data_IF_770222990125
#
_entry.id   IF_770222990125
#
_cell.length_a   1.000
_cell.length_b   1.000
_cell.length_c   1.000
_cell.angle_alpha   90.00
_cell.angle_beta   90.00
_cell.angle_gamma   90.00
#
_symmetry.space_group_name_H-M   'P 1'
#
loop_
_entity.id
_entity.type
_entity.pdbx_description
1 polymer ?
#
# COMPACT_ATOMS: atom_id res chain seq x y z
N UNK A 1 -8.60 -56.04 15.89
CA UNK A 1 -9.79 -54.52 16.33
C UNK A 1 -8.90 -53.78 17.97
N UNK A 2 -8.79 -52.70 17.49
CA UNK A 2 -8.33 -51.53 18.17
C UNK A 2 -9.48 -51.58 19.38
N UNK A 3 -9.39 -51.63 20.86
CA UNK A 3 -10.45 -51.25 21.79
C UNK A 3 -10.59 -49.66 21.85
N UNK A 4 -11.59 -49.45 21.59
CA UNK A 4 -12.14 -48.05 21.96
C UNK A 4 -12.23 -47.95 23.86
N UNK A 5 -10.84 -47.04 24.12
CA UNK A 5 -11.43 -46.86 25.39
C UNK A 5 -11.23 -45.56 25.51
N UNK A 6 -12.58 -45.32 26.74
CA UNK A 6 -13.20 -44.02 26.88
C UNK A 6 -12.40 -43.66 28.47
N UNK A 7 -11.94 -42.19 28.54
CA UNK A 7 -11.31 -41.86 29.40
C UNK A 7 -11.77 -41.13 30.57
N UNK A 8 -13.22 -40.49 30.11
CA UNK A 8 -14.34 -39.57 30.98
C UNK A 8 -15.53 -40.42 31.49
N UNK A 9 -15.97 -41.37 30.33
CA UNK A 9 -17.11 -42.08 30.17
C UNK A 9 -16.92 -43.49 31.03
N UNK A 10 -17.37 -43.52 32.70
CA UNK A 10 -16.90 -44.64 32.85
C UNK A 10 -17.83 -45.90 32.45
N UNK A 11 -17.11 -47.41 32.39
CA UNK A 11 -17.92 -48.71 31.42
C UNK A 11 -18.90 -48.90 32.89
N UNK A 12 -19.02 -48.37 33.98
CA UNK A 12 -20.38 -48.90 35.22
C UNK A 12 -21.39 -47.73 34.77
N UNK A 13 -21.45 -46.77 33.93
CA UNK A 13 -22.28 -45.90 33.57
C UNK A 13 -23.67 -46.73 33.19
N UNK A 14 -25.15 -46.63 34.17
CA UNK A 14 -26.31 -47.49 33.71
C UNK A 14 -27.18 -46.33 33.08
N UNK A 15 -27.09 -45.10 33.24
CA UNK A 15 -28.26 -44.79 32.73
C UNK A 15 -27.72 -44.38 31.33
N UNK A 16 -29.66 -44.98 30.27
CA UNK A 16 -28.96 -44.65 29.03
C UNK A 16 -29.48 -43.08 28.65
N UNK A 17 -28.35 -43.33 27.03
CA UNK A 17 -28.16 -41.75 26.40
C UNK A 17 -27.13 -42.06 25.96
N UNK A 18 -27.08 -40.68 24.81
CA UNK A 18 -25.78 -40.73 24.44
C UNK A 18 -24.42 -39.70 25.06
N UNK A 19 -23.72 -40.42 25.17
CA UNK A 19 -22.78 -39.36 25.88
C UNK A 19 -21.31 -39.14 24.96
N UNK A 20 -20.83 -38.03 24.59
CA UNK A 20 -20.01 -37.77 24.04
C UNK A 20 -18.14 -37.14 24.55
N UNK A 21 -17.38 -38.01 24.75
CA UNK A 21 -16.23 -37.30 24.77
C UNK A 21 -14.94 -37.17 24.06
N UNK A 22 -14.30 -35.37 24.25
CA UNK A 22 -13.76 -35.23 23.56
C UNK A 22 -12.22 -35.67 23.91
N UNK A 23 -11.07 -36.56 23.62
CA UNK A 23 -10.05 -36.34 23.87
C UNK A 23 -8.72 -35.45 23.29
N UNK A 24 -8.41 -35.05 24.23
CA UNK A 24 -7.49 -33.94 23.44
C UNK A 24 -6.04 -34.56 24.16
N UNK A 25 -6.01 -35.46 24.41
CA UNK A 25 -4.45 -36.28 24.71
C UNK A 25 -3.63 -36.22 23.70
N UNK A 26 -3.87 -36.10 22.52
CA UNK A 26 -3.25 -36.26 21.00
C UNK A 26 -3.92 -35.23 20.21
N UNK A 27 -3.96 -34.06 20.94
CA UNK A 27 -4.17 -32.73 20.48
C UNK A 27 -2.87 -31.93 20.91
N UNK A 28 -2.56 -31.05 19.61
CA UNK A 28 -1.17 -30.43 19.63
C UNK A 28 -1.16 -29.19 20.70
N UNK A 29 -0.26 -29.74 21.57
CA UNK A 29 -0.52 -28.82 22.77
C UNK A 29 0.48 -27.71 22.87
N UNK A 30 1.56 -27.55 22.02
CA UNK A 30 2.94 -27.04 21.51
C UNK A 30 1.51 -25.30 21.16
N UNK A 31 2.62 -24.15 21.16
CA UNK A 31 2.29 -22.92 20.17
C UNK A 31 1.84 -23.37 19.02
N UNK A 32 0.74 -23.45 18.50
CA UNK A 32 0.60 -23.67 17.04
C UNK A 32 0.52 -22.33 16.47
N UNK A 33 1.62 -22.35 15.65
CA UNK A 33 1.69 -21.12 14.89
C UNK A 33 0.62 -21.03 14.01
N UNK A 34 -0.38 -20.42 14.14
CA UNK A 34 -0.73 -20.08 13.15
C UNK A 34 -0.47 -18.91 12.33
N UNK A 35 -0.24 -19.77 11.13
CA UNK A 35 0.13 -18.88 9.45
C UNK A 35 -0.72 -18.67 8.82
N UNK A 36 -1.15 -17.22 9.66
CA UNK A 36 -1.83 -15.96 9.28
C UNK A 36 -1.47 -16.02 7.88
N UNK A 37 -2.34 -15.52 6.56
CA UNK A 37 -2.10 -15.34 5.25
C UNK A 37 -2.06 -14.18 5.11
N UNK A 38 -1.66 -12.98 4.62
CA UNK A 38 -1.55 -11.55 4.01
C UNK A 38 -1.33 -11.80 2.72
N UNK A 39 -2.67 -10.81 2.35
CA UNK A 39 -3.35 -10.68 1.11
C UNK A 39 -3.06 -9.24 0.55
N UNK A 40 -2.03 -8.75 -0.35
CA UNK A 40 -1.69 -7.23 -0.96
C UNK A 40 -3.05 -7.23 -2.22
N UNK A 41 -3.83 -6.21 -1.85
CA UNK A 41 -4.48 -5.84 -3.47
C UNK A 41 -4.06 -4.84 -3.56
N UNK A 42 -3.81 -4.52 -4.72
CA UNK A 42 -2.68 -3.54 -5.52
C UNK A 42 -2.97 -2.93 -7.08
N UNK A 43 -2.65 -1.75 -7.66
CA UNK A 43 -2.52 -1.78 -9.11
C UNK A 43 -1.79 -2.92 -9.84
N UNK A 44 -1.88 -2.96 -11.23
CA UNK A 44 -1.59 -3.92 -11.97
C UNK A 44 -0.74 -3.04 -13.15
N UNK A 45 0.47 -3.28 -13.65
CA UNK A 45 0.91 -1.92 -13.95
C UNK A 45 0.55 -1.79 -15.57
N UNK A 46 -0.21 -2.85 -16.27
CA UNK A 46 -1.00 -3.12 -17.38
C UNK A 46 -0.48 -4.19 -18.48
N UNK A 47 -0.66 -4.12 -20.08
CA UNK A 47 -0.65 -5.37 -20.28
C UNK A 47 1.26 -5.57 -20.84
N UNK A 48 2.08 -7.07 -20.73
CA UNK A 48 3.12 -6.77 -20.89
C UNK A 48 4.04 -7.35 -19.77
N UNK A 49 3.51 -7.63 -18.07
CA UNK A 49 3.40 -7.95 -17.13
C UNK A 49 3.58 -9.74 -17.18
N UNK A 50 4.51 -10.39 -16.29
CA UNK A 50 4.04 -11.94 -16.23
C UNK A 50 2.85 -12.65 -15.36
N UNK A 51 2.04 -11.74 -14.93
CA UNK A 51 0.84 -12.05 -14.32
C UNK A 51 -0.44 -11.16 -14.63
N UNK A 52 -1.18 -11.77 -14.94
CA UNK A 52 -2.38 -11.26 -15.31
C UNK A 52 -3.54 -10.74 -14.12
N UNK A 53 -4.12 -9.34 -14.17
CA UNK A 53 -4.77 -9.05 -13.58
C UNK A 53 -5.55 -10.02 -12.57
N UNK A 54 -6.42 -9.42 -11.93
CA UNK A 54 -7.12 -10.05 -11.12
C UNK A 54 -7.32 -11.82 -10.47
N UNK A 55 -5.57 -11.88 -10.66
CA UNK A 55 -5.24 -13.38 -10.53
C UNK A 55 -4.33 -13.20 -9.07
N UNK A 56 -5.15 -14.27 -7.96
CA UNK A 56 -4.42 -14.48 -6.63
C UNK A 56 -2.93 -14.95 -6.80
N UNK A 57 -1.32 -14.85 -6.66
CA UNK A 57 -0.53 -15.00 -6.34
C UNK A 57 0.56 -14.99 -5.36
N UNK A 58 1.40 -15.63 -4.92
CA UNK A 58 2.50 -15.75 -3.67
C UNK A 58 3.28 -14.88 -4.36
N UNK A 59 3.70 -14.52 -3.34
CA UNK A 59 5.02 -12.80 -3.49
C UNK A 59 6.09 -13.57 -2.61
N UNK A 60 6.87 -13.87 -3.27
CA UNK A 60 8.11 -14.94 -2.80
C UNK A 60 9.01 -13.82 -1.90
N UNK A 61 9.44 -12.80 -2.88
CA UNK A 61 10.41 -11.75 -2.35
C UNK A 61 10.27 -10.27 -2.43
N UNK A 62 10.67 -9.31 -2.49
CA UNK A 62 11.13 -8.01 -3.47
C UNK A 62 11.11 -8.39 -4.86
N UNK A 63 11.79 -8.68 -5.07
CA UNK A 63 12.48 -9.02 -6.40
C UNK A 63 11.66 -9.66 -7.54
N UNK A 64 10.61 -10.50 -6.81
CA UNK A 64 9.49 -11.46 -7.55
C UNK A 64 8.57 -10.04 -7.41
N UNK A 65 8.26 -9.13 -6.97
CA UNK A 65 7.47 -7.88 -6.88
C UNK A 65 7.71 -6.63 -8.20
N UNK A 66 9.40 -6.84 -8.00
CA UNK A 66 9.75 -5.78 -9.05
C UNK A 66 9.74 -6.26 -10.58
N UNK A 67 9.67 -7.74 -10.61
CA UNK A 67 9.65 -8.10 -12.01
C UNK A 67 8.11 -8.76 -12.30
N UNK A 68 7.08 -8.58 -11.40
CA UNK A 68 5.50 -8.78 -11.52
C UNK A 68 5.21 -7.38 -11.66
N UNK A 69 5.11 -6.25 -11.11
CA UNK A 69 4.65 -5.16 -10.78
C UNK A 69 5.64 -3.69 -11.66
N UNK A 70 6.87 -3.96 -11.90
CA UNK A 70 7.52 -3.09 -12.43
C UNK A 70 8.09 -2.34 -11.01
N UNK A 71 9.26 -1.75 -11.48
CA UNK A 71 10.10 -0.83 -9.84
C UNK A 71 9.55 0.31 -9.98
N UNK A 72 9.12 0.78 -8.63
CA UNK A 72 8.41 1.70 -8.26
C UNK A 72 7.13 1.98 -8.52
N UNK A 73 6.27 0.50 -8.95
CA UNK A 73 4.94 0.40 -8.65
C UNK A 73 4.55 0.72 -7.09
N UNK A 74 3.30 0.91 -7.43
CA UNK A 74 2.39 1.31 -6.31
C UNK A 74 2.40 -0.53 -5.34
N UNK A 75 2.34 -1.91 -6.03
CA UNK A 75 2.39 -2.92 -5.43
C UNK A 75 4.53 -3.35 -4.77
N UNK A 76 5.20 -2.94 -5.70
CA UNK A 76 6.48 -3.66 -5.58
C UNK A 76 7.07 -2.39 -4.22
N UNK A 77 6.40 -1.22 -3.77
CA UNK A 77 6.63 -0.23 -2.59
C UNK A 77 6.33 -1.59 -1.43
N UNK A 78 4.80 -1.85 -1.67
CA UNK A 78 3.91 -2.36 -0.69
C UNK A 78 4.49 -3.18 -0.03
N UNK A 79 5.04 -3.87 -1.43
CA UNK A 79 5.87 -5.36 -1.10
C UNK A 79 7.25 -5.45 -0.30
N UNK A 80 7.64 -4.27 -0.60
CA UNK A 80 8.48 -3.78 0.27
C UNK A 80 8.76 -3.99 1.78
N UNK A 81 7.69 -3.26 1.84
CA UNK A 81 7.15 -3.01 3.52
C UNK A 81 6.88 -3.58 4.22
N UNK A 82 5.87 -5.04 3.67
CA UNK A 82 5.21 -6.12 4.08
C UNK A 82 6.27 -6.72 4.83
N UNK A 83 7.06 -7.01 3.37
CA UNK A 83 8.32 -8.03 3.95
C UNK A 83 9.21 -7.73 5.10
N UNK A 84 9.97 -6.17 5.05
CA UNK A 84 10.37 -5.63 6.04
C UNK A 84 10.13 -5.84 7.49
N UNK A 85 8.63 -5.46 7.62
CA UNK A 85 7.81 -5.86 8.96
C UNK A 85 7.18 -7.42 9.11
N UNK A 86 6.91 -8.30 8.03
CA UNK A 86 6.49 -9.52 8.52
C UNK A 86 7.68 -10.39 7.57
N UNK A 87 8.30 -11.02 7.67
CA UNK A 87 9.23 -12.18 6.97
C UNK A 87 8.77 -13.18 7.37
N UNK A 88 7.41 -14.07 8.47
CA UNK A 88 7.76 -14.56 8.72
C UNK A 88 6.18 -15.74 7.87
N UNK A 89 4.94 -14.56 7.74
CA UNK A 89 4.03 -15.26 6.66
C UNK A 89 3.91 -15.38 5.74
N UNK A 90 3.09 -16.27 4.99
CA UNK A 90 2.94 -16.11 3.43
C UNK A 90 2.34 -15.13 3.46
N UNK A 91 2.85 -14.12 2.20
CA UNK A 91 2.51 -13.03 1.33
C UNK A 91 1.82 -13.08 0.35
N UNK A 92 0.48 -13.16 -0.22
CA UNK A 92 -0.02 -12.81 -1.25
C UNK A 92 -0.72 -12.10 -1.97
N UNK A 93 -0.89 -11.69 -3.02
CA UNK A 93 -1.22 -10.80 -4.10
C UNK A 93 -2.02 -10.88 -4.97
N UNK A 94 -2.84 -9.91 -5.50
CA UNK A 94 -3.74 -9.87 -6.21
C UNK A 94 -3.73 -8.43 -6.94
N UNK A 95 -3.14 -8.24 -8.19
CA UNK A 95 -3.30 -6.75 -8.85
C UNK A 95 -4.82 -6.67 -9.92
N UNK A 96 -5.23 -5.78 -9.48
CA UNK A 96 -6.50 -5.14 -9.99
C UNK A 96 -6.00 -3.77 -11.63
N UNK A 97 -6.91 -4.11 -12.03
CA UNK A 97 -6.49 -3.09 -13.32
C UNK A 97 -6.61 -1.90 -12.88
N UNK A 98 -5.86 -0.32 -13.27
CA UNK A 98 -5.87 0.54 -13.17
C UNK A 98 -7.55 1.53 -13.66
N UNK A 99 -8.21 2.39 -13.08
CA UNK A 99 -9.49 2.63 -13.37
C UNK A 99 -9.32 3.11 -15.18
N UNK A 100 -10.34 2.75 -15.90
CA UNK A 100 -10.20 3.12 -16.98
C UNK A 100 -9.98 4.86 -17.45
N UNK A 101 -11.10 4.89 -16.85
CA UNK A 101 -11.71 6.38 -16.61
C UNK A 101 -10.63 7.90 -15.70
N UNK A 102 -9.52 6.77 -15.24
CA UNK A 102 -8.90 7.00 -14.31
C UNK A 102 -7.84 8.40 -14.53
N UNK A 103 -7.71 9.39 -13.67
CA UNK A 103 -6.67 10.82 -13.87
C UNK A 103 -5.45 10.25 -12.93
N UNK A 104 -4.17 10.26 -13.34
CA UNK A 104 -2.59 9.98 -12.47
C UNK A 104 -2.72 11.65 -11.92
N UNK A 105 -2.47 11.50 -11.12
CA UNK A 105 -2.04 12.67 -10.17
C UNK A 105 -1.07 13.32 -9.98
N UNK A 106 -1.20 14.59 -10.48
CA UNK A 106 -0.09 15.37 -10.62
C UNK A 106 0.27 16.77 -9.62
N UNK A 107 1.51 16.83 -9.47
CA UNK A 107 2.54 17.42 -8.46
C UNK A 107 3.40 18.39 -9.57
N UNK A 108 3.55 19.94 -9.22
CA UNK A 108 4.88 20.08 -9.66
C UNK A 108 5.50 21.41 -8.70
N UNK A 109 7.01 21.15 -9.30
CA UNK A 109 7.69 22.46 -8.74
C UNK A 109 8.48 23.38 -9.87
N UNK A 110 8.12 24.56 -9.38
CA UNK A 110 8.42 25.86 -9.85
C UNK A 110 9.90 26.14 -9.42
N UNK A 111 10.61 26.16 -10.03
CA UNK A 111 12.50 26.86 -10.01
C UNK A 111 12.14 28.23 -9.89
N UNK A 112 12.72 29.28 -9.19
CA UNK A 112 13.50 30.17 -9.32
C UNK A 112 15.02 30.45 -9.49
N UNK A 113 15.55 31.40 -9.85
CA UNK A 113 16.56 31.57 -10.02
C UNK A 113 17.02 33.12 -10.95
N UNK A 114 18.37 33.71 -11.18
CA UNK A 114 19.57 32.50 -10.99
C UNK A 114 20.32 32.36 -9.30
N UNK A 115 20.88 31.35 -9.40
CA UNK A 115 21.50 30.48 -8.04
C UNK A 115 22.26 31.55 -7.63
N UNK A 116 22.68 32.48 -6.44
CA UNK A 116 23.76 32.66 -6.29
C UNK A 116 25.06 32.43 -5.42
N UNK A 117 24.70 30.76 -5.03
CA UNK A 117 25.81 30.14 -4.34
C UNK A 117 25.43 28.73 -5.15
N UNK A 118 26.31 27.74 -5.30
CA UNK A 118 26.43 26.37 -5.50
C UNK A 118 25.62 25.70 -4.54
N UNK A 119 25.28 24.69 -4.47
CA UNK A 119 24.71 23.79 -3.43
C UNK A 119 23.91 22.76 -4.22
N UNK A 120 23.10 21.81 -3.02
CA UNK A 120 22.16 20.68 -3.55
C UNK A 120 20.72 21.55 -2.85
N UNK A 121 19.93 21.06 -3.38
CA UNK A 121 18.40 21.31 -3.62
C UNK A 121 18.12 19.79 -2.77
N UNK A 122 17.36 19.87 -1.32
CA UNK A 122 16.92 18.56 -1.32
C UNK A 122 16.17 18.28 -1.09
N UNK A 123 15.66 17.66 -2.46
CA UNK A 123 14.04 17.65 -2.45
C UNK A 123 13.67 16.18 -1.67
N UNK A 124 12.72 16.19 -1.01
CA UNK A 124 11.77 14.96 -0.89
C UNK A 124 10.59 14.87 -1.68
N UNK A 125 10.56 13.38 -1.74
CA UNK A 125 9.55 12.73 -2.99
C UNK A 125 9.30 11.69 -2.63
N UNK A 126 8.10 11.57 -2.25
CA UNK A 126 7.26 10.14 -1.42
C UNK A 126 8.35 9.62 -0.39
N UNK A 127 8.60 10.41 0.21
CA UNK A 127 9.61 9.36 1.54
C UNK A 127 11.30 9.73 1.15
N UNK A 128 11.24 10.01 0.48
CA UNK A 128 12.98 9.61 -0.13
C UNK A 128 13.31 11.19 -0.61
N UNK A 129 15.03 10.96 -0.74
CA UNK A 129 15.57 12.21 -0.80
C UNK A 129 16.44 11.82 -1.99
N UNK A 130 15.98 13.10 -2.76
CA UNK A 130 16.39 13.44 -4.10
C UNK A 130 17.57 14.74 -4.26
N UNK A 131 18.54 14.11 -4.58
CA UNK A 131 19.57 15.51 -4.36
C UNK A 131 19.80 15.79 -5.73
N UNK A 132 19.36 17.24 -5.76
CA UNK A 132 19.49 18.18 -6.88
C UNK A 132 20.70 19.10 -7.26
N UNK A 133 21.77 18.80 -7.62
CA UNK A 133 22.88 19.68 -8.16
C UNK A 133 22.71 20.91 -8.78
N UNK A 134 23.12 21.81 -7.96
CA UNK A 134 23.34 23.21 -8.43
C UNK A 134 24.05 24.13 -8.42
N UNK A 135 25.07 24.50 -9.44
CA UNK A 135 25.85 25.33 -9.65
C UNK A 135 25.73 27.15 -9.26
N UNK A 136 26.77 27.85 -8.96
CA UNK A 136 26.15 29.18 -9.10
C UNK A 136 25.94 29.75 -10.16
N UNK A 137 25.34 30.28 -10.36
CA UNK A 137 25.09 31.09 -11.66
C UNK A 137 23.67 30.28 -12.68
N UNK A 138 23.64 28.78 -11.79
CA UNK A 138 22.33 28.28 -12.70
C UNK A 138 21.08 28.93 -12.88
N UNK A 139 20.42 28.70 -14.48
CA UNK A 139 19.07 29.19 -14.46
C UNK A 139 18.29 28.66 -13.95
N UNK A 140 17.40 28.90 -13.83
CA UNK A 140 16.05 28.40 -13.28
C UNK A 140 15.98 27.34 -13.98
N UNK A 141 15.99 27.02 -15.62
CA UNK A 141 15.53 26.06 -16.28
C UNK A 141 17.04 25.07 -16.33
N UNK A 142 17.98 25.81 -16.17
CA UNK A 142 19.00 24.43 -16.01
C UNK A 142 18.64 23.85 -14.08
N UNK A 143 18.14 24.58 -13.50
CA UNK A 143 18.00 23.37 -12.63
C UNK A 143 17.21 22.72 -12.63
N UNK A 144 15.79 23.06 -13.24
CA UNK A 144 14.83 22.06 -13.59
C UNK A 144 15.22 20.68 -14.25
N UNK A 145 16.23 21.11 -15.47
CA UNK A 145 16.67 19.97 -15.89
C UNK A 145 17.59 18.94 -15.10
N UNK A 146 18.12 19.39 -14.12
CA UNK A 146 18.85 18.71 -13.09
C UNK A 146 18.30 17.72 -12.73
N UNK A 147 16.83 18.34 -12.08
CA UNK A 147 16.13 17.82 -11.08
C UNK A 147 15.03 16.60 -11.89
N UNK A 148 14.93 16.93 -13.14
CA UNK A 148 14.27 15.79 -13.96
C UNK A 148 15.15 14.96 -13.92
N UNK A 149 16.18 14.88 -14.30
CA UNK A 149 17.16 13.98 -14.43
C UNK A 149 17.99 12.76 -13.03
N UNK A 150 17.90 14.19 -12.09
CA UNK A 150 18.24 13.35 -10.56
C UNK A 150 16.83 12.48 -10.14
N UNK A 151 15.08 12.84 -10.43
CA UNK A 151 13.95 12.22 -10.15
C UNK A 151 13.62 10.76 -11.22
N UNK A 152 13.95 11.17 -11.96
CA UNK A 152 13.76 9.84 -13.28
C UNK A 152 14.98 9.19 -13.24
N UNK A 153 16.59 9.17 -13.03
CA UNK A 153 17.42 8.37 -12.39
C UNK A 153 16.90 7.38 -11.20
N UNK A 154 16.38 7.88 -10.35
CA UNK A 154 15.53 6.97 -9.18
C UNK A 154 14.42 6.35 -9.51
N UNK A 155 14.80 5.08 -10.17
CA UNK A 155 13.42 4.26 -10.42
C UNK A 155 12.63 3.65 -9.10
N UNK A 156 13.48 3.50 -8.42
CA UNK A 156 12.45 3.21 -7.29
C UNK A 156 10.99 4.28 -6.89
N UNK A 157 11.17 5.64 -7.37
CA UNK A 157 10.03 6.71 -6.57
C UNK A 157 8.94 6.09 -7.51
N UNK A 158 7.89 6.56 -7.23
CA UNK A 158 6.42 6.27 -7.53
C UNK A 158 6.08 7.49 -8.63
N UNK A 159 7.18 8.25 -9.38
CA UNK A 159 6.76 9.43 -9.93
C UNK A 159 7.39 9.21 -11.12
N UNK A 160 7.45 10.21 -12.05
CA UNK A 160 7.82 10.59 -13.15
C UNK A 160 8.21 12.13 -13.61
N UNK A 161 9.11 12.25 -13.76
CA UNK A 161 9.70 13.99 -14.11
C UNK A 161 9.35 14.32 -15.44
N UNK A 162 8.65 15.59 -15.77
CA UNK A 162 9.08 16.21 -17.13
C UNK A 162 8.74 17.83 -17.12
N UNK A 163 9.84 18.09 -18.32
CA UNK A 163 9.56 19.73 -18.56
C UNK A 163 8.23 20.47 -18.73
N UNK A 164 7.63 21.54 -17.95
CA UNK A 164 6.33 21.97 -18.73
C UNK A 164 6.90 21.95 -19.80
N UNK A 165 5.70 22.51 -21.03
CA UNK A 165 5.54 22.77 -22.60
C UNK A 165 5.81 24.33 -22.40
N UNK A 166 5.06 24.91 -21.45
CA UNK A 166 5.07 26.45 -21.84
C UNK A 166 5.94 26.97 -20.61
N UNK A 167 6.78 26.71 -19.44
CA UNK A 167 7.46 27.64 -18.37
C UNK A 167 8.76 26.46 -18.26
N UNK A 168 10.00 26.67 -18.88
CA UNK A 168 11.18 26.12 -19.09
C UNK A 168 11.69 25.92 -17.53
N UNK A 169 10.96 26.69 -16.53
CA UNK A 169 11.20 26.70 -14.88
C UNK A 169 10.63 25.69 -14.20
N UNK A 170 9.57 25.58 -14.65
CA UNK A 170 8.32 24.06 -13.95
C UNK A 170 8.77 22.56 -14.54
N UNK A 171 8.68 22.11 -13.72
CA UNK A 171 8.96 20.87 -13.43
C UNK A 171 7.54 19.66 -13.36
N UNK A 172 6.81 19.45 -14.42
CA UNK A 172 5.39 18.77 -13.85
C UNK A 172 6.10 17.24 -13.89
N UNK A 173 5.64 16.84 -12.20
CA UNK A 173 5.83 15.53 -11.41
C UNK A 173 4.52 14.73 -11.51
N UNK A 174 4.61 13.70 -12.09
CA UNK A 174 3.68 12.48 -12.63
C UNK A 174 3.18 11.62 -11.75
N UNK A 175 2.20 10.80 -10.90
CA UNK A 175 2.28 9.66 -10.44
C UNK A 175 2.43 8.83 -11.46
N UNK A 176 3.13 7.68 -11.15
CA UNK A 176 3.23 6.24 -12.66
C UNK A 176 1.62 5.36 -13.03
N UNK A 177 1.27 5.28 -11.77
CA UNK A 177 -0.25 4.91 -11.75
C UNK A 177 -1.68 6.03 -12.04
N UNK A 178 -2.64 5.54 -12.52
CA UNK A 178 -3.95 6.13 -12.58
C UNK A 178 -4.68 6.09 -11.18
N UNK A 179 -5.57 6.96 -10.39
CA UNK A 179 -6.61 6.98 -9.68
C UNK A 179 -5.99 7.85 -7.96
N UNK A 180 -6.93 7.88 -7.71
CA UNK A 180 -7.41 8.54 -6.13
C UNK A 180 -5.60 8.36 -5.25
N UNK A 181 -5.40 7.48 -5.03
CA UNK A 181 -4.22 6.98 -4.55
C UNK A 181 -2.94 8.05 -4.67
N UNK A 182 -2.75 8.16 -5.82
CA UNK A 182 -1.50 9.09 -6.02
C UNK A 182 -1.65 10.53 -5.54
N UNK A 183 -2.74 10.58 -5.26
CA UNK A 183 -2.61 12.10 -4.35
C UNK A 183 -2.05 12.41 -3.12
N UNK A 184 -2.09 10.95 -2.69
CA UNK A 184 -1.06 10.70 -1.24
C UNK A 184 0.59 11.10 -0.90
N UNK A 185 0.71 10.94 -2.58
CA UNK A 185 2.55 11.59 -3.04
C UNK A 185 2.92 12.94 -2.10
N UNK A 186 3.91 12.46 -0.85
CA UNK A 186 4.07 13.69 -0.47
C UNK A 186 5.09 14.47 -1.24
N UNK A 187 5.57 15.55 -1.57
CA UNK A 187 6.45 16.19 -2.27
C UNK A 187 6.68 17.61 -1.78
N UNK A 188 8.32 18.13 -0.98
CA UNK A 188 8.91 18.34 0.02
C UNK A 188 10.22 18.99 -0.42
N UNK A 189 10.59 20.28 0.17
CA UNK A 189 12.12 20.46 0.36
C UNK A 189 12.35 20.96 1.66
N UNK A 190 13.76 20.58 2.12
CA UNK A 190 14.30 20.45 3.22
C UNK A 190 13.96 20.24 4.40
N UNK A 191 13.53 18.59 4.40
CA UNK A 191 12.37 17.93 5.37
C UNK A 191 13.51 17.86 6.70
N UNK A 192 14.78 17.73 6.29
CA UNK A 192 15.41 17.63 8.08
C UNK A 192 16.42 18.66 8.09
N UNK A 193 16.52 19.13 9.51
CA UNK A 193 16.81 20.20 9.68
C UNK A 193 18.69 20.66 9.50
N UNK A 194 18.80 21.84 9.03
CA UNK A 194 20.29 21.96 8.25
C UNK A 194 19.92 21.97 6.79
N UNK A 195 19.27 21.05 6.02
CA UNK A 195 19.00 21.25 4.84
C UNK A 195 18.19 22.42 3.93
N UNK A 196 18.58 23.45 3.12
CA UNK A 196 18.13 23.90 2.72
C UNK A 196 18.41 24.32 1.18
N UNK A 197 18.04 24.72 0.58
CA UNK A 197 18.18 25.53 -0.80
C UNK A 197 19.31 26.48 -0.94
N UNK A 198 19.91 26.04 -2.04
CA UNK A 198 20.85 27.06 -2.19
C UNK A 198 20.39 28.61 -2.35
N UNK A 199 21.57 29.81 -1.72
CA UNK A 199 20.86 30.76 -1.81
C UNK A 199 20.66 31.50 -3.40
N UNK A 200 19.63 32.35 -3.37
CA UNK A 200 19.37 32.70 -4.98
C UNK A 200 18.19 31.53 -5.91
N UNK A 201 18.46 30.14 -5.09
CA UNK A 201 17.56 29.37 -5.91
C UNK A 201 16.14 29.12 -5.02
N UNK A 202 15.23 29.59 -5.43
CA UNK A 202 13.88 29.97 -4.87
C UNK A 202 12.86 28.76 -5.44
N UNK A 203 12.07 27.76 -4.47
CA UNK A 203 11.64 26.38 -4.96
C UNK A 203 10.18 26.48 -4.38
N UNK A 204 8.87 26.86 -5.48
CA UNK A 204 7.28 26.82 -5.00
C UNK A 204 7.25 25.22 -5.10
N UNK A 205 6.71 24.46 -3.96
CA UNK A 205 5.82 23.40 -4.36
C UNK A 205 4.70 23.27 -4.63
N UNK A 206 3.99 22.79 -5.76
CA UNK A 206 2.75 22.03 -5.62
C UNK A 206 2.14 20.84 -5.29
N UNK A 207 1.67 20.84 -4.16
CA UNK A 207 1.37 19.48 -3.79
C UNK A 207 0.44 18.87 -5.04
N UNK A 208 0.84 17.09 -4.68
CA UNK A 208 -0.43 16.52 -5.39
C UNK A 208 -1.60 16.24 -5.84
N UNK A 209 -2.04 16.26 -6.80
CA UNK A 209 -4.05 16.48 -6.74
C UNK A 209 -4.26 16.18 -8.07
N UNK A 210 -5.45 15.52 -8.23
CA UNK A 210 -6.12 15.72 -9.59
C UNK A 210 -5.53 14.17 -9.48
N UNK A 211 -5.40 13.42 -8.68
CA UNK A 211 -5.58 12.01 -9.23
C UNK A 211 -7.33 11.56 -8.52
N UNK A 212 -8.08 10.51 -9.78
CA UNK A 212 -9.28 10.53 -9.82
C UNK A 212 -9.66 8.98 -10.48
N UNK A 213 -10.52 8.46 -10.04
CA UNK A 213 -10.83 7.18 -10.47
C UNK A 213 -10.62 6.12 -9.19
N UNK A 214 -11.41 5.36 -9.78
CA UNK A 214 -11.55 3.67 -8.29
C UNK A 214 -11.67 2.81 -8.74
N UNK A 215 -10.64 1.54 -8.80
CA UNK A 215 -10.58 0.15 -9.22
C UNK A 215 -11.95 -0.30 -8.64
N UNK A 216 -12.26 -1.23 -9.99
CA UNK A 216 -13.20 -2.37 -9.63
C UNK A 216 -12.54 -3.51 -9.40
N UNK A 217 -13.19 -4.06 -8.16
CA UNK A 217 -12.62 -4.41 -7.23
C UNK A 217 -13.79 -6.65 -7.60
N UNK A 218 -14.29 -6.45 -8.77
CA UNK A 218 -15.22 -7.59 -8.86
C UNK A 218 -14.45 -8.86 -9.02
N UNK A 219 -13.90 -8.54 -10.16
CA UNK A 219 -13.21 -9.81 -10.81
C UNK A 219 -12.03 -10.40 -9.58
N UNK A 220 -11.86 -9.25 -8.84
CA UNK A 220 -10.32 -9.65 -7.87
C UNK A 220 -11.07 -10.02 -6.50
N UNK A 221 -12.08 -10.17 -5.88
CA UNK A 221 -12.96 -10.70 -5.00
C UNK A 221 -13.17 -12.07 -5.65
N UNK A 222 -13.52 -12.46 -6.86
CA UNK A 222 -13.81 -13.89 -7.42
C UNK A 222 -12.93 -14.57 -7.66
N UNK A 223 -11.58 -13.86 -7.47
CA UNK A 223 -10.23 -14.59 -7.46
C UNK A 223 -9.87 -14.52 -6.12
N UNK A 224 -10.29 -14.20 -5.19
CA UNK A 224 -9.87 -14.59 -3.94
C UNK A 224 -10.51 -15.99 -3.45
N UNK A 225 -11.26 -16.66 -4.13
CA UNK A 225 -11.71 -18.19 -3.86
C UNK A 225 -11.85 -18.78 -2.49
N UNK A 226 -11.34 -20.38 -3.09
CA UNK A 226 -11.84 -21.08 -1.60
C UNK A 226 -10.70 -20.72 -0.59
N UNK A 227 -9.47 -19.63 -0.77
CA UNK A 227 -8.52 -19.61 0.10
C UNK A 227 -8.98 -18.36 1.40
N UNK A 228 -8.07 -19.03 2.40
CA UNK A 228 -8.58 -17.99 3.52
C UNK A 228 -7.13 -17.05 3.25
N UNK A 229 -7.68 -15.88 3.48
CA UNK A 229 -6.87 -14.85 4.18
C UNK A 229 -6.93 -13.94 5.20
N UNK A 230 -6.32 -13.70 6.29
CA UNK A 230 -6.50 -13.21 7.72
C UNK A 230 -6.31 -11.53 7.21
N UNK A 231 -5.63 -11.64 7.08
CA UNK A 231 -5.52 -9.69 6.68
C UNK A 231 -5.34 -9.51 5.13
N UNK A 232 -6.42 -8.57 4.87
CA UNK A 232 -6.26 -8.17 3.41
C UNK A 232 -5.38 -6.42 3.08
N UNK A 233 -4.14 -6.39 2.89
CA UNK A 233 -3.96 -5.01 3.13
C UNK A 233 -4.52 -3.92 1.40
N UNK A 234 -4.90 -3.02 1.94
CA UNK A 234 -5.26 -2.59 0.20
C UNK A 234 -4.90 -0.61 0.79
N UNK A 235 -3.85 0.07 -0.90
CA UNK A 235 -3.52 1.23 -0.33
C UNK A 235 -4.88 2.26 -0.70
N UNK A 236 -6.04 1.84 -0.99
CA UNK A 236 -7.33 2.20 -1.66
C UNK A 236 -8.11 2.76 -0.14
N UNK A 237 -8.32 4.23 -0.41
CA UNK A 237 -8.72 4.77 1.09
C UNK A 237 -10.31 5.58 0.43
N UNK A 238 -10.73 4.92 -0.77
CA UNK A 238 -12.07 5.40 -1.12
C UNK A 238 -12.95 4.76 -0.44
N UNK A 239 -14.74 5.59 -0.20
CA UNK A 239 -15.72 4.64 0.37
C UNK A 239 -16.18 3.74 -0.65
N UNK A 240 -15.84 3.70 -1.61
CA UNK A 240 -16.76 2.47 -2.71
C UNK A 240 -15.52 1.31 -2.59
N UNK A 241 -14.51 0.95 -2.96
CA UNK A 241 -13.37 0.09 -2.53
C UNK A 241 -13.60 -0.32 -1.01
N UNK A 242 -13.49 0.39 -0.34
CA UNK A 242 -13.42 0.38 1.16
C UNK A 242 -14.97 -0.33 2.01
N UNK A 243 -16.08 -0.06 0.87
CA UNK A 243 -17.25 -0.80 1.13
C UNK A 243 -16.98 -2.04 1.22
N UNK A 244 -16.56 -2.56 -0.44
CA UNK A 244 -16.76 -3.53 -1.57
C UNK A 244 -15.69 -4.72 -0.43
N UNK A 245 -14.86 -4.36 -0.10
CA UNK A 245 -14.07 -5.00 0.61
C UNK A 245 -14.56 -5.53 2.01
N UNK A 246 -15.46 -4.60 2.59
CA UNK A 246 -15.86 -4.62 4.13
C UNK A 246 -17.25 -5.47 3.25
N UNK A 247 -17.83 -5.38 2.95
CA UNK A 247 -19.27 -6.21 2.26
C UNK A 247 -18.64 -8.35 1.85
N UNK A 248 -17.69 -7.89 1.51
CA UNK A 248 -16.68 -9.53 0.64
C UNK A 248 -16.36 -10.12 2.39
N UNK A 249 -15.70 -9.72 3.36
CA UNK A 249 -14.92 -9.75 4.20
C UNK A 249 -16.22 -10.32 5.27
N UNK A 250 -17.34 -9.30 5.32
CA UNK A 250 -18.77 -9.67 6.10
C UNK A 250 -19.73 -11.16 5.70
N UNK A 251 -19.69 -10.94 4.18
CA UNK A 251 -19.81 -12.54 3.51
C UNK A 251 -19.02 -13.74 3.71
N UNK A 252 -17.68 -13.54 3.69
CA UNK A 252 -16.77 -14.51 4.43
C UNK A 252 -16.99 -14.84 5.93
N UNK A 253 -17.75 -13.71 6.66
CA UNK A 253 -17.41 -14.30 8.27
C UNK A 253 -18.53 -15.02 8.40
N UNK A 254 -19.63 -15.20 7.45
CA UNK A 254 -20.93 -15.60 7.93
C UNK A 254 -20.45 -17.47 8.12
N UNK A 255 -21.48 -18.03 9.00
CA UNK A 255 -21.59 -19.18 9.23
C UNK A 255 -21.22 -20.45 8.42
N UNK A 256 -21.96 -20.09 7.09
CA UNK A 256 -21.75 -20.67 5.80
C UNK A 256 -20.31 -20.74 5.40
N UNK A 257 -19.65 -20.09 5.63
CA UNK A 257 -18.53 -19.60 4.43
C UNK A 257 -16.87 -20.26 5.42
N UNK A 258 -16.95 -19.65 7.03
CA UNK A 258 -16.26 -19.40 8.04
C UNK A 258 -15.06 -19.13 7.72
N UNK A 259 -14.59 -17.96 6.63
CA UNK A 259 -13.13 -17.36 6.18
C UNK A 259 -13.07 -16.19 6.51
N UNK A 260 -12.96 -15.80 7.84
CA UNK A 260 -12.64 -14.54 8.61
C UNK A 260 -11.36 -13.91 7.59
N UNK A 261 -11.51 -12.48 8.17
CA UNK A 261 -10.48 -11.78 7.48
C UNK A 261 -10.76 -10.58 7.65
N UNK A 262 -9.42 -9.13 7.87
CA UNK A 262 -9.71 -7.94 8.62
C UNK A 262 -8.89 -7.36 6.94
N UNK A 263 -9.44 -6.18 6.65
CA UNK A 263 -8.70 -5.13 6.06
C UNK A 263 -8.29 -4.47 6.50
N UNK A 264 -6.83 -3.32 5.74
CA UNK A 264 -5.87 -2.49 6.52
C UNK A 264 -6.02 -1.82 5.40
N UNK A 265 -6.22 -0.40 5.88
CA UNK A 265 -5.74 0.64 5.03
C UNK A 265 -5.47 1.90 5.57
N UNK A 266 -4.71 3.03 4.53
CA UNK A 266 -4.26 4.26 5.46
C UNK A 266 -4.66 5.17 4.23
N UNK A 267 -5.28 6.52 4.85
CA UNK A 267 -5.75 8.21 4.37
C UNK A 267 -4.98 9.07 5.70
N UNK A 268 -4.41 9.67 4.09
CA UNK A 268 -3.54 10.87 4.64
C UNK A 268 -4.80 12.04 4.72
N UNK A 269 -4.56 13.32 4.98
CA UNK A 269 -5.45 14.27 5.72
C UNK A 269 -5.57 14.94 6.75
N UNK A 270 -6.68 15.80 6.82
CA UNK A 270 -6.80 16.82 8.08
C UNK A 270 -7.74 15.76 9.03
N UNK A 271 -7.96 16.03 10.53
CA UNK A 271 -8.50 15.66 11.33
C UNK A 271 -10.05 15.16 10.58
N UNK A 272 -10.49 16.49 10.14
CA UNK A 272 -11.72 16.65 9.73
C UNK A 272 -12.11 15.83 8.70
N UNK A 273 -11.10 15.92 7.79
CA UNK A 273 -11.44 14.58 6.48
C UNK A 273 -11.19 13.11 6.85
N UNK A 274 -10.56 12.92 7.77
CA UNK A 274 -10.58 11.67 8.40
C UNK A 274 -11.41 10.84 9.23
N UNK A 275 -12.35 12.00 9.81
CA UNK A 275 -13.16 11.58 11.09
C UNK A 275 -14.31 11.46 9.72
N UNK A 276 -14.70 12.37 8.92
CA UNK A 276 -15.53 12.20 7.68
C UNK A 276 -15.51 10.72 7.26
N UNK A 277 -14.07 10.24 7.01
CA UNK A 277 -14.12 9.27 6.12
C UNK A 277 -14.82 8.21 6.94
N UNK A 278 -14.30 8.46 8.48
CA UNK A 278 -14.26 7.11 9.45
C UNK A 278 -15.88 7.25 9.86
N UNK A 279 -16.70 8.19 9.58
CA UNK A 279 -18.08 7.96 10.07
C UNK A 279 -19.00 7.32 9.18
N UNK A 280 -18.55 7.18 7.57
CA UNK A 280 -18.84 6.90 6.78
C UNK A 280 -18.66 5.57 6.55
N UNK A 281 -17.62 4.77 7.49
CA UNK A 281 -17.48 3.33 7.20
C UNK A 281 -17.38 2.84 8.86
N UNK A 282 -18.35 1.87 8.46
CA UNK A 282 -19.12 1.33 9.88
C UNK A 282 -18.97 -0.10 9.76
N UNK A 283 -17.80 -1.04 9.61
CA UNK A 283 -17.66 -2.28 9.44
C UNK A 283 -16.70 -2.68 10.69
N UNK A 284 -16.42 -4.19 11.44
CA UNK A 284 -15.68 -4.76 12.26
C UNK A 284 -14.67 -5.43 11.47
N UNK A 285 -14.70 -5.20 10.55
CA UNK A 285 -13.65 -6.22 9.26
C UNK A 285 -12.56 -5.06 8.54
N UNK A 286 -13.03 -4.15 9.12
CA UNK A 286 -11.88 -2.73 8.11
C UNK A 286 -11.45 -1.73 9.46
N UNK A 287 -10.11 -1.97 9.28
CA UNK A 287 -9.39 -0.96 10.04
C UNK A 287 -8.80 0.06 9.48
N UNK A 288 -9.21 1.24 8.85
CA UNK A 288 -8.03 2.85 8.30
C UNK A 288 -7.14 3.62 9.08
N UNK A 289 -5.93 3.26 9.07
CA UNK A 289 -5.21 4.10 9.56
C UNK A 289 -5.06 5.87 9.24
N UNK A 290 -5.09 6.98 10.01
CA UNK A 290 -5.27 8.00 10.01
C UNK A 290 -3.60 8.54 9.64
N UNK A 291 -2.93 8.87 8.89
CA UNK A 291 -1.52 9.70 8.65
C UNK A 291 -1.67 10.72 8.68
N UNK A 292 -2.20 11.28 8.79
CA UNK A 292 -2.05 12.70 8.66
C UNK A 292 -1.04 13.44 7.82
N UNK A 293 -0.08 14.33 8.24
CA UNK A 293 0.28 15.15 7.29
C UNK A 293 2.03 14.14 7.09
N UNK A 294 1.73 12.93 7.31
CA UNK A 294 3.61 12.27 7.51
C UNK A 294 4.34 12.43 5.55
N UNK A 295 5.15 12.78 5.63
CA UNK A 295 5.86 12.44 4.45
C UNK A 295 6.05 10.90 3.78
N UNK A 296 5.55 10.16 4.78
CA UNK A 296 5.12 8.58 4.21
C UNK A 296 4.00 8.56 3.60
N UNK A 297 3.59 8.19 2.39
CA UNK A 297 2.71 7.51 1.49
C UNK A 297 1.91 6.88 2.03
N UNK A 298 0.58 6.72 1.78
CA UNK A 298 -0.79 6.04 2.64
C UNK A 298 -0.49 4.56 2.21
N UNK A 299 -0.07 4.30 0.73
CA UNK A 299 0.07 2.60 0.66
C UNK A 299 0.73 1.82 1.49
N UNK A 300 1.95 2.42 1.52
CA UNK A 300 3.44 2.09 2.67
C UNK A 300 2.75 2.04 3.94
N UNK A 301 2.34 2.93 4.25
CA UNK A 301 1.71 3.07 5.80
C UNK A 301 0.57 1.82 6.24
N UNK A 302 0.08 1.81 5.34
CA UNK A 302 -1.30 0.97 5.17
C UNK A 302 -0.37 -0.70 5.11
N UNK A 303 0.45 -1.10 4.55
CA UNK A 303 1.31 -2.13 4.02
C UNK A 303 1.42 -2.59 5.46
N UNK A 304 2.95 -1.51 6.10
CA UNK A 304 3.05 -1.55 7.60
C UNK A 304 2.23 -1.93 8.42
N UNK A 305 0.86 -0.90 8.38
CA UNK A 305 -0.09 -1.72 9.49
C UNK A 305 -0.75 -2.79 8.93
N UNK A 306 -1.20 -3.36 7.72
CA UNK A 306 -1.83 -4.82 8.05
C UNK A 306 -0.60 -5.82 8.30
N UNK A 307 0.97 -5.46 7.78
CA UNK A 307 1.64 -6.48 7.94
C UNK A 307 2.30 -6.42 9.35
N UNK A 308 2.49 -5.52 10.11
CA UNK A 308 2.24 -5.38 11.57
C UNK A 308 1.48 -6.03 12.13
N UNK A 309 0.21 -5.94 12.22
CA UNK A 309 -1.23 -6.82 12.66
C UNK A 309 -1.40 -8.21 12.48
N UNK A 310 -0.53 -8.91 11.35
CA UNK A 310 -0.63 -10.14 10.83
C UNK A 310 0.76 -10.89 11.50
N UNK A 311 1.50 -10.00 12.53
CA UNK A 311 3.05 -10.30 12.87
C UNK A 311 2.53 -10.78 14.22
N UNK A 312 1.79 -12.11 15.06
CA UNK A 312 1.96 -12.77 15.83
C UNK A 312 2.59 -13.89 16.16
#
# INVERSE_FOLDING_TARGET
MGRIAFNQIPVTWRVPGVNVEFDWSAGNQGLVRSLQRLLIVAYHPGNGFPVAADTAFLVESYDHAVQVAGRGSLFAQMVKTAKKANRVNELWAILVDEPNAGVKAAGAITLTGPASAAGTIPLMVDGQLVQVGVAASDTAATIATAAIAAINANTDLSVTAAIDGVNTAKVNITCRWKGAVGNGVDLRVGYWRGLAAPAGAGIAVTAFAGGAGVPDLTAAIDALAPKQYHHVITPFADSVTLHTLAEEMERRWDAMVQKEGQVWSAAPGSLGTLTTLGSGLNSDALSVMGIGKSPTSPWIAASAYGAAAAKA
#
